data_IF_213602620307
#
_entry.id   IF_213602620307
#
_cell.length_a   1.000
_cell.length_b   1.000
_cell.length_c   1.000
_cell.angle_alpha   90.00
_cell.angle_beta   90.00
_cell.angle_gamma   90.00
#
_symmetry.space_group_name_H-M   'P 1'
#
loop_
_entity.id
_entity.type
_entity.pdbx_description
1 polymer ?
#
# COMPACT_ATOMS: atom_id res chain seq x y z
N UNK A 1 -0.99 -17.78 -19.30
CA UNK A 1 0.56 -16.97 -18.95
C UNK A 1 0.84 -15.91 -18.58
N UNK A 2 1.38 -15.24 -17.26
CA UNK A 2 1.81 -13.93 -16.87
C UNK A 2 2.31 -13.44 -17.67
N UNK A 3 2.11 -12.52 -18.46
CA UNK A 3 2.87 -11.31 -19.21
C UNK A 3 4.04 -11.09 -18.38
N UNK A 4 5.62 -11.34 -18.23
CA UNK A 4 6.56 -10.61 -18.24
C UNK A 4 7.18 -9.25 -18.66
N UNK A 5 7.01 -8.40 -17.73
CA UNK A 5 8.02 -6.95 -18.46
C UNK A 5 9.70 -6.49 -17.28
N UNK A 6 10.46 -6.33 -18.93
CA UNK A 6 11.60 -6.71 -17.97
C UNK A 6 11.77 -4.85 -17.53
N UNK A 7 12.42 -4.33 -16.39
CA UNK A 7 12.52 -3.17 -16.35
C UNK A 7 13.98 -3.00 -15.63
N UNK A 8 14.65 -1.69 -16.70
CA UNK A 8 16.14 -1.50 -16.24
C UNK A 8 15.93 -0.21 -15.87
N UNK A 9 17.03 -0.14 -14.18
CA UNK A 9 16.77 0.95 -13.73
C UNK A 9 18.29 1.16 -13.06
N UNK A 10 18.54 2.60 -12.47
CA UNK A 10 19.57 2.93 -12.24
C UNK A 10 19.54 2.94 -10.48
N UNK A 11 21.10 2.66 -9.98
CA UNK A 11 20.99 2.41 -8.47
C UNK A 11 22.20 3.20 -8.61
N UNK A 12 22.15 4.01 -7.36
CA UNK A 12 23.40 4.18 -6.59
C UNK A 12 24.30 3.25 -6.53
N UNK A 13 25.77 3.05 -6.25
CA UNK A 13 26.45 2.46 -6.09
C UNK A 13 26.49 2.04 -4.70
N UNK A 14 26.45 2.85 -3.58
CA UNK A 14 26.16 2.31 -2.21
C UNK A 14 24.43 2.13 -1.61
N UNK A 15 23.81 2.11 -2.52
CA UNK A 15 22.51 1.34 -2.46
C UNK A 15 22.73 -0.31 -3.33
N UNK A 16 23.09 -0.17 -4.30
CA UNK A 16 23.20 -1.71 -4.29
C UNK A 16 24.01 -2.57 -3.75
N UNK A 17 25.20 -2.14 -3.03
CA UNK A 17 26.35 -2.59 -2.19
C UNK A 17 25.48 -2.78 -1.20
N UNK A 18 24.56 -2.10 -0.35
CA UNK A 18 23.89 -2.76 0.45
C UNK A 18 22.36 -3.59 0.24
N UNK A 19 22.02 -3.45 -0.37
CA UNK A 19 21.12 -4.39 -1.38
C UNK A 19 22.05 -5.96 -1.55
N UNK A 20 23.20 -6.05 -2.02
CA UNK A 20 23.97 -7.10 -2.37
C UNK A 20 23.98 -7.57 -0.78
N UNK A 21 24.64 -7.13 -0.08
CA UNK A 21 24.79 -7.53 0.93
C UNK A 21 23.73 -8.17 1.86
N UNK A 22 22.29 -7.61 1.98
CA UNK A 22 21.19 -8.29 2.19
C UNK A 22 20.27 -9.17 1.42
N UNK A 23 21.07 -9.54 0.63
CA UNK A 23 20.26 -10.43 -0.30
C UNK A 23 21.14 -11.48 0.07
N UNK A 24 22.79 -11.67 0.26
CA UNK A 24 23.79 -12.76 0.76
C UNK A 24 22.81 -12.83 1.81
N UNK A 25 22.23 -12.03 2.80
CA UNK A 25 22.53 -12.42 4.03
C UNK A 25 20.98 -13.32 4.21
N UNK A 26 20.32 -13.37 3.14
CA UNK A 26 18.58 -14.01 3.03
C UNK A 26 18.79 -15.30 2.51
N UNK A 27 20.20 -15.42 1.64
CA UNK A 27 20.52 -15.90 0.55
C UNK A 27 19.80 -16.21 -0.46
N UNK A 28 19.48 -15.20 -1.18
CA UNK A 28 18.79 -15.15 -2.39
C UNK A 28 19.05 -14.04 -3.52
N UNK A 29 19.13 -14.26 -4.70
CA UNK A 29 19.45 -13.23 -5.64
C UNK A 29 19.45 -12.05 -5.61
N UNK A 30 20.07 -11.14 -6.39
CA UNK A 30 19.41 -9.63 -6.42
C UNK A 30 18.40 -9.59 -7.16
N UNK A 31 17.86 -10.27 -7.98
CA UNK A 31 16.58 -10.18 -8.70
C UNK A 31 15.42 -10.39 -7.96
N UNK A 32 15.63 -11.23 -7.26
CA UNK A 32 14.61 -11.84 -6.47
C UNK A 32 14.56 -10.55 -5.18
N UNK A 33 15.73 -10.16 -4.95
CA UNK A 33 15.51 -8.85 -3.63
C UNK A 33 14.87 -7.78 -3.90
N UNK A 34 14.79 -7.23 -5.44
CA UNK A 34 14.50 -6.00 -6.52
C UNK A 34 13.04 -6.66 -6.48
N UNK A 35 12.08 -8.14 -7.01
CA UNK A 35 11.29 -8.42 -7.52
C UNK A 35 10.29 -8.25 -5.51
N UNK A 36 10.99 -9.12 -4.59
CA UNK A 36 10.38 -8.05 -3.66
C UNK A 36 9.95 -6.83 -2.77
N UNK A 37 11.08 -5.83 -2.94
CA UNK A 37 10.81 -4.76 -3.22
C UNK A 37 10.35 -3.73 -3.78
N UNK A 38 9.89 -4.18 -5.25
CA UNK A 38 8.82 -3.21 -5.91
C UNK A 38 7.66 -4.16 -5.53
N UNK A 39 7.28 -5.16 -4.79
CA UNK A 39 6.44 -6.13 -4.75
C UNK A 39 5.65 -4.94 -3.34
N UNK A 40 6.52 -5.01 -2.31
CA UNK A 40 6.28 -4.22 -1.14
C UNK A 40 5.82 -2.98 -1.63
N UNK A 41 6.72 -2.36 -2.33
CA UNK A 41 6.46 -0.62 -2.79
C UNK A 41 5.23 -0.85 -3.32
N UNK A 42 4.76 -1.42 -4.32
CA UNK A 42 3.14 -1.78 -5.09
C UNK A 42 2.67 -2.13 -3.82
N UNK A 43 2.44 -2.88 -2.95
CA UNK A 43 1.49 -2.81 -1.82
C UNK A 43 1.15 -1.60 -0.66
N UNK A 44 2.47 -1.22 -0.50
CA UNK A 44 2.29 -0.57 0.15
C UNK A 44 1.53 1.35 -0.56
N UNK A 45 2.16 1.77 -1.63
CA UNK A 45 1.43 2.82 -2.44
C UNK A 45 0.48 2.71 -3.21
N UNK A 46 0.05 1.15 -4.22
CA UNK A 46 -1.03 1.48 -4.63
C UNK A 46 -2.50 1.47 -4.16
N UNK A 47 -2.34 1.88 -2.47
CA UNK A 47 -3.66 2.08 -1.70
C UNK A 47 -4.07 0.77 -1.81
N UNK A 48 -5.44 1.30 -1.34
CA UNK A 48 -6.68 0.42 -0.97
C UNK A 48 -7.16 0.10 -2.75
N UNK A 49 -7.96 -1.51 -3.17
CA UNK A 49 -8.23 -1.31 -3.68
C UNK A 49 -9.96 -0.97 -4.51
N UNK A 50 -9.99 0.60 -5.16
CA UNK A 50 -11.50 0.48 -5.11
C UNK A 50 -12.86 0.02 -5.69
N UNK A 51 -12.32 -1.16 -6.22
CA UNK A 51 -12.74 -2.08 -6.66
C UNK A 51 -13.37 -3.45 -5.28
N UNK A 52 -12.70 -2.72 -4.50
CA UNK A 52 -12.64 -4.38 -3.31
C UNK A 52 -14.10 -3.94 -2.96
N UNK A 53 -14.65 -5.27 -2.43
CA UNK A 53 -16.11 -5.08 -2.08
C UNK A 53 -16.65 -4.50 -0.73
N UNK A 54 -15.32 -4.83 0.05
CA UNK A 54 -15.23 -4.04 1.46
C UNK A 54 -15.22 -2.51 1.78
N UNK A 55 -14.79 -1.81 0.27
CA UNK A 55 -14.46 -0.59 0.06
C UNK A 55 -15.96 0.37 -0.42
N UNK A 56 -16.67 -1.05 -1.70
CA UNK A 56 -17.70 -0.66 -2.19
C UNK A 56 -19.00 -0.36 -0.81
N UNK A 57 -18.67 0.66 0.44
CA UNK A 57 -20.22 0.89 0.89
C UNK A 57 -20.84 1.53 -0.46
N UNK A 58 -22.01 1.10 -0.41
CA UNK A 58 -23.31 1.50 -0.91
C UNK A 58 -23.49 2.24 0.15
N UNK A 59 -23.34 3.94 -0.24
CA UNK A 59 -24.02 4.81 -0.06
C UNK A 59 -25.13 5.00 0.09
N UNK A 60 -26.15 4.23 0.91
CA UNK A 60 -27.88 4.49 1.05
C UNK A 60 -27.48 6.07 1.13
N UNK A 61 -28.53 6.36 0.32
CA UNK A 61 -28.57 7.59 0.65
C UNK A 61 -29.37 8.18 1.78
N UNK A 62 -28.47 8.20 3.05
CA UNK A 62 -29.62 8.56 4.63
C UNK A 62 -30.08 9.60 3.64
N UNK A 63 -31.72 9.36 4.30
CA UNK A 63 -32.39 10.51 4.28
C UNK A 63 -32.03 11.58 5.63
N UNK A 64 -32.60 12.62 4.76
CA UNK A 64 -31.58 14.16 5.22
C UNK A 64 -31.18 14.53 6.12
N UNK A 65 -31.59 13.54 7.22
CA UNK A 65 -32.35 13.81 8.89
C UNK A 65 -31.49 13.19 9.90
N UNK A 66 -30.46 12.30 9.61
CA UNK A 66 -30.03 11.55 10.27
C UNK A 66 -28.23 11.77 10.62
N UNK A 67 -27.46 13.34 10.34
CA UNK A 67 -26.39 13.79 10.39
C UNK A 67 -26.75 14.93 11.36
N UNK A 68 -27.64 14.62 12.60
CA UNK A 68 -28.29 15.95 13.55
C UNK A 68 -27.12 15.73 14.46
N UNK A 69 -26.86 17.11 14.86
CA UNK A 69 -24.90 17.14 15.31
C UNK A 69 -25.73 16.81 16.98
N UNK A 70 -24.23 15.61 17.16
CA UNK A 70 -23.90 14.96 18.53
C UNK A 70 -23.42 15.61 19.47
N UNK A 71 -23.44 16.92 19.49
CA UNK A 71 -22.57 18.20 20.20
C UNK A 71 -23.86 18.66 21.20
N UNK A 72 -24.32 17.86 22.10
CA UNK A 72 -24.73 18.07 23.77
C UNK A 72 -24.29 17.45 24.80
N UNK A 73 -23.57 18.64 24.83
CA UNK A 73 -22.88 18.48 26.60
C UNK A 73 -23.65 18.95 27.53
N UNK A 74 -23.90 18.30 28.22
CA UNK A 74 -25.12 18.53 29.16
C UNK A 74 -24.36 19.65 30.51
N UNK A 75 -25.07 21.10 30.31
CA UNK A 75 -24.59 21.69 31.52
C UNK A 75 -25.45 21.67 32.99
N UNK A 76 -24.81 20.69 33.71
CA UNK A 76 -25.16 20.93 35.27
C UNK A 76 -25.21 22.27 35.65
N UNK A 77 -26.41 23.13 36.54
CA UNK A 77 -26.55 23.95 37.52
C UNK A 77 -27.93 23.94 37.84
#
# INVERSE_FOLDING_TARGET
MSEVKYIQSELDMHIYSELKKTAEKKGISIKEAIREAVSEWVRDKSGFDKKDPFFRMHTFRASKDLSEKHDEIYNED
#
